data_IF_092523950305
#
_entry.id   IF_092523950305
#
_cell.length_a   1.000
_cell.length_b   1.000
_cell.length_c   1.000
_cell.angle_alpha   90.00
_cell.angle_beta   90.00
_cell.angle_gamma   90.00
#
_symmetry.space_group_name_H-M   'P 1'
#
loop_
_entity.id
_entity.type
_entity.pdbx_description
1 polymer ?
#
# COMPACT_ATOMS: atom_id res chain seq x y z
N UNK A 1 -7.20 2.88 -16.77
CA UNK A 1 -7.21 3.77 -15.95
C UNK A 1 -5.98 3.99 -16.54
N UNK A 2 -4.86 5.46 -16.33
CA UNK A 2 -3.64 5.81 -16.62
C UNK A 2 -2.87 5.12 -15.97
N UNK A 3 -3.21 3.93 -14.93
CA UNK A 3 -2.54 2.70 -14.23
C UNK A 3 -3.50 1.82 -13.93
N UNK A 4 -2.76 1.02 -13.19
CA UNK A 4 -3.60 -0.54 -12.65
C UNK A 4 -4.36 0.12 -11.55
N UNK A 5 -4.99 -1.01 -10.52
CA UNK A 5 -6.11 -0.72 -9.80
C UNK A 5 -5.17 -1.06 -8.32
N UNK A 6 -5.03 -0.11 -7.89
CA UNK A 6 -3.74 0.11 -6.82
C UNK A 6 -4.45 0.23 -5.75
N UNK A 7 -3.92 -0.74 -4.26
CA UNK A 7 -4.22 -0.38 -3.28
C UNK A 7 -3.04 0.20 -2.18
N UNK A 8 -2.35 1.42 -1.68
CA UNK A 8 -1.62 1.76 -1.05
C UNK A 8 -1.77 1.72 0.44
N UNK A 9 -1.01 1.86 1.07
CA UNK A 9 -0.95 1.27 2.60
C UNK A 9 0.50 2.29 2.74
N UNK A 10 0.50 3.67 3.28
CA UNK A 10 1.22 4.72 3.40
C UNK A 10 1.58 4.66 4.73
N UNK A 11 2.94 4.19 5.02
CA UNK A 11 3.49 4.34 6.84
C UNK A 11 4.67 5.42 7.00
N UNK A 12 5.01 6.29 5.94
CA UNK A 12 5.62 7.03 5.92
C UNK A 12 5.56 8.38 5.23
N UNK A 13 6.23 8.67 4.32
CA UNK A 13 6.38 10.01 3.89
C UNK A 13 6.51 9.15 2.62
N UNK A 14 5.32 9.25 1.62
CA UNK A 14 5.02 8.43 1.10
C UNK A 14 4.10 9.56 -0.99
N UNK A 15 5.00 9.37 -2.02
CA UNK A 15 4.56 10.09 -3.09
C UNK A 15 3.87 8.91 -3.99
N UNK A 16 2.72 8.83 -4.66
CA UNK A 16 1.45 8.26 -5.56
C UNK A 16 1.65 8.87 -6.38
N UNK A 17 2.71 7.74 -7.60
CA UNK A 17 2.99 8.52 -9.15
C UNK A 17 3.22 7.04 -10.17
N UNK A 18 2.79 7.49 -11.07
CA UNK A 18 3.52 6.56 -11.99
C UNK A 18 4.07 7.22 -13.29
N UNK A 19 4.46 6.53 -14.31
CA UNK A 19 5.30 6.80 -15.77
C UNK A 19 4.32 7.97 -16.21
N UNK A 20 3.35 8.35 -15.58
CA UNK A 20 2.67 9.50 -16.02
C UNK A 20 2.75 11.25 -15.14
N UNK A 21 3.12 10.89 -14.08
CA UNK A 21 3.33 11.97 -12.72
C UNK A 21 2.73 11.44 -12.19
N UNK A 22 2.10 12.75 -10.82
CA UNK A 22 1.41 11.95 -10.05
C UNK A 22 0.21 11.78 -10.15
N UNK A 23 -0.50 10.49 -8.96
CA UNK A 23 -1.27 9.78 -9.51
C UNK A 23 -2.44 10.70 -8.22
N UNK A 24 -3.95 10.46 -8.61
CA UNK A 24 -4.55 11.01 -7.45
C UNK A 24 -4.99 9.79 -6.38
N UNK A 25 -4.97 9.76 -5.50
CA UNK A 25 -5.23 8.40 -4.51
C UNK A 25 -6.69 9.22 -4.09
N UNK A 26 -7.98 7.88 -4.48
CA UNK A 26 -8.70 8.05 -3.12
C UNK A 26 -9.21 7.17 -2.21
N UNK A 27 -9.20 8.18 -1.29
CA UNK A 27 -9.10 7.44 0.98
C UNK A 27 -10.29 6.31 0.63
N UNK A 28 -10.40 5.25 0.77
CA UNK A 28 -11.51 4.69 0.76
C UNK A 28 -11.67 4.07 2.29
N UNK A 29 -10.55 3.89 3.22
CA UNK A 29 -10.41 2.98 4.36
C UNK A 29 -8.86 3.43 5.11
N UNK A 30 -9.28 3.63 6.34
CA UNK A 30 -8.36 3.52 7.27
C UNK A 30 -8.56 2.25 8.38
N UNK A 31 -7.01 2.18 8.45
CA UNK A 31 -6.81 0.99 9.75
C UNK A 31 -6.83 1.30 10.88
N UNK A 32 -7.90 0.54 11.35
CA UNK A 32 -7.86 1.39 12.98
C UNK A 32 -7.13 0.22 14.01
N UNK A 33 -6.36 -0.78 13.51
CA UNK A 33 -5.10 -0.93 13.91
C UNK A 33 -4.14 -1.94 13.61
N UNK A 34 -3.19 -2.17 14.07
CA UNK A 34 -2.29 -2.96 13.52
C UNK A 34 -1.54 -2.47 12.08
N UNK A 35 -1.07 -0.65 12.15
CA UNK A 35 -0.31 0.29 11.36
C UNK A 35 0.55 0.58 12.00
N UNK A 36 1.16 0.12 12.80
CA UNK A 36 2.56 -0.40 13.50
C UNK A 36 3.34 -0.65 13.06
N UNK A 37 3.29 -1.95 12.12
CA UNK A 37 3.37 -3.31 11.62
C UNK A 37 4.13 -3.00 10.17
N UNK A 38 3.29 -1.84 9.84
CA UNK A 38 3.34 -2.00 8.56
C UNK A 38 5.06 -1.51 7.86
N UNK A 39 5.66 -0.32 8.65
CA UNK A 39 7.14 -0.63 8.69
C UNK A 39 8.08 -1.43 8.44
N UNK A 40 7.79 -2.54 9.13
CA UNK A 40 7.99 -4.12 9.24
C UNK A 40 8.03 -4.43 7.93
N UNK A 41 6.67 -4.80 7.88
CA UNK A 41 6.72 -5.31 5.84
C UNK A 41 7.49 -3.87 5.05
N UNK A 42 7.20 -3.01 5.38
CA UNK A 42 7.89 -2.26 4.22
C UNK A 42 9.31 -2.14 4.12
N UNK A 43 10.28 -2.69 5.36
CA UNK A 43 11.33 -3.77 5.08
C UNK A 43 11.31 -4.89 4.60
N UNK A 44 10.87 -5.48 5.17
CA UNK A 44 10.66 -6.82 4.71
C UNK A 44 10.89 -7.25 2.73
N UNK A 45 9.32 -6.04 2.48
CA UNK A 45 8.94 -5.99 0.97
C UNK A 45 10.84 -5.18 0.19
N UNK A 46 10.69 -4.58 0.55
CA UNK A 46 12.58 -3.85 0.41
C UNK A 46 13.20 -4.71 -0.09
N UNK A 47 13.86 -4.76 1.10
CA UNK A 47 15.07 -6.37 1.24
C UNK A 47 14.66 -7.71 0.34
N UNK A 48 13.91 -8.04 0.63
CA UNK A 48 13.26 -9.33 0.48
C UNK A 48 12.00 -9.94 -0.66
N UNK A 49 12.27 -8.77 -1.41
CA UNK A 49 11.24 -8.24 -2.77
C UNK A 49 9.45 -8.77 -2.22
N UNK A 50 8.40 -9.04 -3.11
CA UNK A 50 6.87 -8.86 -2.88
C UNK A 50 6.83 -10.26 -2.05
N UNK A 51 5.96 -10.38 -0.64
CA UNK A 51 5.68 -11.33 -0.06
C UNK A 51 4.09 -11.79 -0.33
N UNK A 52 4.02 -13.15 -0.11
CA UNK A 52 2.42 -13.71 -0.52
C UNK A 52 1.71 -12.70 0.01
N UNK A 53 0.64 -12.91 -0.24
CA UNK A 53 -0.60 -11.90 0.56
C UNK A 53 -1.80 -12.48 0.18
N UNK A 54 -2.99 -12.27 0.99
CA UNK A 54 -4.29 -12.78 0.81
C UNK A 54 -4.64 -11.85 1.50
N UNK A 55 -6.09 -11.11 0.65
CA UNK A 55 -6.95 -10.76 1.44
C UNK A 55 -8.25 -10.92 1.32
N UNK A 56 -9.07 -11.34 2.68
CA UNK A 56 -10.48 -12.29 2.77
C UNK A 56 -11.34 -10.89 3.40
N UNK A 57 -12.59 -10.87 2.58
CA UNK A 57 -13.70 -10.08 3.64
C UNK A 57 -14.22 -11.20 4.63
N UNK A 58 -13.97 -10.84 6.01
CA UNK A 58 -14.72 -12.02 6.91
C UNK A 58 -16.18 -11.84 6.86
N UNK A 59 -17.00 -12.77 7.15
CA UNK A 59 -18.36 -12.61 7.56
C UNK A 59 -19.01 -11.70 8.35
#
# INVERSE_FOLDING_TARGET
GVSETEILFPYGATLFASRVGQLAGNHFATLATGHEHLAEVGRLVLWHGAQPITFEARP
#
